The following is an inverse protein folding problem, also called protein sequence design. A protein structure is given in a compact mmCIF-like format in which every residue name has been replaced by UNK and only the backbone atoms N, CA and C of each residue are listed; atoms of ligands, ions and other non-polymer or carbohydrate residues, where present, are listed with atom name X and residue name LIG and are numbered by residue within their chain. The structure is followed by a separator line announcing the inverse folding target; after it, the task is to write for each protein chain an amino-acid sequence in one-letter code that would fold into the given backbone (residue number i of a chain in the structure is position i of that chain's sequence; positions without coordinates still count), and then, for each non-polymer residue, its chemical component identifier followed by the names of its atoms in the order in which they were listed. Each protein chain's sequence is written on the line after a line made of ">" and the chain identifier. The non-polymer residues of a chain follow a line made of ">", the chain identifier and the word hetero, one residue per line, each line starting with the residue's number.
data_IF_658935147561
#
_entry.id   IF_658935147561
#
_cell.length_a   1.000
_cell.length_b   1.000
_cell.length_c   1.000
_cell.angle_alpha   90.00
_cell.angle_beta   90.00
_cell.angle_gamma   90.00
#
_symmetry.space_group_name_H-M   'P 1'
#
loop_
_entity.id
_entity.type
_entity.pdbx_description
1 polymer ?
#
# COMPACT_ATOMS: atom_id res chain seq x y z
N UNK A 1 3.64 -22.09 -13.08
CA UNK A 1 2.91 -21.17 -12.91
C UNK A 1 3.13 -19.58 -12.18
N UNK A 2 2.62 -18.88 -12.73
CA UNK A 2 3.11 -17.26 -11.97
C UNK A 2 2.40 -17.32 -10.42
N UNK A 3 3.37 -16.56 -9.46
CA UNK A 3 2.48 -16.46 -8.54
C UNK A 3 2.17 -15.73 -7.98
N UNK A 4 0.54 -15.85 -8.14
CA UNK A 4 -0.86 -14.40 -8.23
C UNK A 4 -1.17 -14.32 -6.94
N UNK A 5 -1.34 -13.21 -6.32
CA UNK A 5 -1.96 -13.01 -4.94
C UNK A 5 -3.44 -12.50 -5.05
N UNK A 6 -4.47 -13.43 -5.26
CA UNK A 6 -5.73 -13.07 -4.70
C UNK A 6 -6.67 -12.35 -3.54
N UNK A 7 -5.65 -12.39 -2.70
CA UNK A 7 -6.07 -11.37 -1.01
C UNK A 7 -6.38 -10.43 -1.72
N UNK A 8 -7.23 -9.68 -1.39
CA UNK A 8 -6.89 -8.18 -1.09
C UNK A 8 -5.79 -7.17 -0.77
N UNK A 9 -5.40 -6.36 -1.53
CA UNK A 9 -4.05 -5.60 -1.31
C UNK A 9 -3.86 -4.46 -1.23
N UNK A 10 -3.33 -3.65 0.04
CA UNK A 10 -3.39 -2.38 0.17
C UNK A 10 -1.78 -2.02 -0.16
N UNK A 11 -0.91 -1.37 -0.79
CA UNK A 11 0.26 -0.41 -0.55
C UNK A 11 -0.20 1.30 -0.09
N UNK A 12 0.70 1.44 0.96
CA UNK A 12 1.18 3.06 1.13
C UNK A 12 2.16 3.67 1.52
N UNK A 13 2.45 4.15 0.64
CA UNK A 13 4.01 4.75 0.43
C UNK A 13 4.23 6.57 0.74
N UNK A 14 5.36 6.90 1.17
CA UNK A 14 5.37 8.16 1.43
C UNK A 14 6.42 8.70 0.05
N UNK A 15 5.82 10.02 -0.78
CA UNK A 15 6.50 9.96 -2.44
C UNK A 15 7.80 10.39 -1.83
N UNK A 16 8.41 11.28 -0.70
CA UNK A 16 9.73 11.62 -0.47
C UNK A 16 10.58 10.27 -0.11
N UNK A 17 10.10 9.22 0.22
CA UNK A 17 10.98 7.94 0.58
C UNK A 17 11.89 7.74 -0.54
N UNK A 18 13.32 7.81 -0.30
CA UNK A 18 14.24 7.51 -0.66
C UNK A 18 14.57 6.10 -1.35
N UNK A 19 13.75 4.91 -0.81
CA UNK A 19 13.38 4.12 -1.26
C UNK A 19 12.70 3.88 -2.74
N UNK A 20 11.56 4.93 -2.82
CA UNK A 20 10.84 4.55 -4.12
C UNK A 20 11.94 4.83 -4.91
N UNK A 21 12.73 5.27 -5.40
CA UNK A 21 13.58 6.03 -6.05
C UNK A 21 14.36 4.39 -6.83
N UNK A 22 14.07 3.17 -6.29
CA UNK A 22 14.79 2.43 -7.01
C UNK A 22 13.75 1.13 -6.73
N UNK A 23 12.66 0.87 -5.94
CA UNK A 23 11.40 0.20 -5.41
C UNK A 23 10.25 0.35 -7.38
N UNK A 24 10.27 -0.90 -7.43
CA UNK A 24 9.18 -1.66 -8.73
C UNK A 24 8.22 -1.56 -8.41
N UNK A 25 7.35 -0.10 -8.03
CA UNK A 25 5.71 -0.23 -6.67
C UNK A 25 4.70 -0.65 -8.20
N UNK A 26 5.12 -0.31 -10.03
CA UNK A 26 4.66 -1.07 -10.83
C UNK A 26 4.30 -2.71 -10.35
N UNK A 27 5.21 -3.42 -9.70
CA UNK A 27 5.11 -4.79 -9.69
C UNK A 27 3.89 -5.42 -8.97
N UNK A 28 3.80 -4.52 -8.28
CA UNK A 28 2.28 -5.46 -7.45
C UNK A 28 1.08 -5.29 -8.72
N UNK A 29 0.72 -4.56 -9.12
CA UNK A 29 -0.15 -4.68 -10.34
C UNK A 29 0.06 -5.79 -11.48
N UNK A 30 1.53 -6.60 -11.03
CA UNK A 30 1.41 -7.47 -12.29
C UNK A 30 1.31 -8.80 -11.55
N UNK A 31 1.07 -8.73 -10.08
CA UNK A 31 1.31 -10.31 -9.95
C UNK A 31 0.04 -10.00 -8.48
N UNK A 32 -0.74 -8.67 -8.26
CA UNK A 32 -1.68 -9.01 -7.58
C UNK A 32 -3.24 -9.03 -8.55
N UNK A 33 -3.77 -10.29 -8.55
CA UNK A 33 -5.00 -10.86 -9.26
C UNK A 33 -6.03 -10.09 -8.53
N UNK A 34 -6.08 -10.04 -7.27
CA UNK A 34 -7.57 -9.58 -6.41
C UNK A 34 -7.65 -7.69 -6.68
N UNK A 35 -8.56 -7.58 -5.42
CA UNK A 35 -8.51 -6.31 -5.33
C UNK A 35 -7.19 -5.87 -4.90
N UNK A 36 -6.94 -4.72 -5.74
CA UNK A 36 -5.50 -3.43 -5.74
C UNK A 36 -5.92 -2.42 -5.57
N UNK A 37 -4.89 -1.74 -4.01
CA UNK A 37 -5.10 -0.10 -3.59
C UNK A 37 -3.79 -0.13 -3.65
N UNK A 38 -3.85 1.49 -3.60
CA UNK A 38 -2.40 2.14 -3.88
C UNK A 38 -2.66 3.20 -3.58
N UNK A 39 -1.68 3.68 -2.32
CA UNK A 39 -1.95 5.02 -2.09
C UNK A 39 -0.48 6.19 -1.80
N UNK A 40 -0.47 7.03 -2.14
CA UNK A 40 0.77 7.76 -2.20
C UNK A 40 0.49 9.30 -0.91
N UNK A 41 1.68 9.67 0.21
CA UNK A 41 1.12 10.38 0.93
C UNK A 41 2.00 11.43 0.63
N UNK A 42 2.06 12.65 0.43
CA UNK A 42 2.34 13.64 -0.26
C UNK A 42 3.36 14.48 0.99
N UNK A 43 4.61 14.11 0.61
CA UNK A 43 6.30 14.92 1.48
C UNK A 43 6.11 14.07 3.28
N UNK A 44 5.91 12.43 2.84
CA UNK A 44 5.59 12.04 3.88
C UNK A 44 7.13 10.77 3.19
N UNK A 45 7.81 10.49 4.19
CA UNK A 45 9.76 10.04 3.87
C UNK A 45 9.35 8.56 4.26
N UNK A 46 10.32 7.43 5.00
CA UNK A 46 10.33 6.66 4.92
C UNK A 46 9.88 5.64 5.95
N UNK A 47 9.03 6.48 7.30
CA UNK A 47 8.72 6.19 8.47
C UNK A 47 7.38 6.27 8.30
N UNK A 48 6.45 6.42 7.56
CA UNK A 48 4.95 7.11 6.99
C UNK A 48 4.47 6.63 8.08
N UNK A 49 4.21 5.82 9.23
CA UNK A 49 3.83 5.01 10.03
C UNK A 49 3.77 6.64 11.31
N UNK A 50 5.08 6.88 11.44
CA UNK A 50 5.23 7.74 12.31
C UNK A 50 5.54 9.33 11.75
N UNK A 51 5.20 9.64 10.52
CA UNK A 51 5.26 11.04 10.30
C UNK A 51 3.65 11.10 9.52
N UNK A 52 3.19 10.19 9.43
CA UNK A 52 1.45 10.52 8.96
C UNK A 52 0.87 9.43 9.89
N UNK A 53 0.41 9.46 11.19
CA UNK A 53 -0.31 8.36 12.05
C UNK A 53 -1.75 8.32 11.29
N UNK A 54 -2.29 9.36 11.42
CA UNK A 54 -3.81 9.80 11.10
C UNK A 54 -4.03 9.28 10.08
N UNK A 55 -3.19 9.73 9.00
CA UNK A 55 -3.72 9.07 7.32
C UNK A 55 -3.17 8.02 7.36
N UNK A 56 -2.44 7.67 8.20
CA UNK A 56 -2.14 5.89 7.51
C UNK A 56 -2.82 4.92 8.67
N UNK A 57 -3.59 5.42 9.85
CA UNK A 57 -4.73 4.56 10.35
C UNK A 57 -5.94 4.59 9.57
N UNK A 58 -6.34 5.96 9.22
CA UNK A 58 -7.85 5.96 8.17
C UNK A 58 -7.70 4.84 6.97
N UNK A 59 -6.70 5.14 6.47
CA UNK A 59 -6.28 3.98 5.18
C UNK A 59 -6.56 2.33 5.59
N UNK A 60 -5.45 1.69 6.93
CA UNK A 60 -6.02 0.75 7.58
C UNK A 60 -7.12 0.52 7.77
N UNK A 61 -8.04 1.15 8.41
CA UNK A 61 -9.37 1.06 8.92
C UNK A 61 -10.32 0.99 7.84
N UNK A 62 -10.23 1.85 6.80
CA UNK A 62 -10.61 1.73 5.06
C UNK A 62 -11.05 0.78 4.74
N UNK A 63 -9.84 0.26 4.35
CA UNK A 63 -9.17 -1.33 3.86
C UNK A 63 -9.81 -2.70 4.69
N UNK A 64 -9.58 -2.71 6.17
CA UNK A 64 -10.15 -3.64 6.97
C UNK A 64 -11.13 -3.50 7.36
N UNK A 65 -12.05 -2.50 6.98
CA UNK A 65 -13.39 -2.43 6.87
C UNK A 65 -13.79 -2.84 5.65
N UNK A 66 -13.75 -3.21 4.42
CA UNK A 66 -13.78 -3.46 3.16
C UNK A 66 -13.63 -4.93 2.97
N UNK A 67 -12.82 -5.67 4.02
CA UNK A 67 -12.43 -7.07 3.60
C UNK A 67 -13.26 -7.58 4.60
N UNK A 68 -13.44 -8.98 4.14
CA UNK A 68 -14.21 -10.27 4.98
C UNK A 68 -13.24 -10.85 5.41
N UNK A 69 -13.50 -10.93 6.54
CA UNK A 69 -13.04 -11.82 7.48
C UNK A 69 -13.66 -13.03 8.18
N UNK A 70 -13.30 -14.34 7.48
CA UNK A 70 -13.61 -15.40 7.61
C UNK A 70 -12.54 -16.47 7.75
#
# INVERSE_FOLDING_TARGET
>A
MASTIDAPALFVGGDDDPVLKFTRTDRAREVVVGPYRSVMLEGAGHWIQQERPEEINAELLDFLSAVRWT
#
